data_IF_768167740946
#
_entry.id   IF_768167740946
#
_cell.length_a   1.000
_cell.length_b   1.000
_cell.length_c   1.000
_cell.angle_alpha   90.00
_cell.angle_beta   90.00
_cell.angle_gamma   90.00
#
_symmetry.space_group_name_H-M   'P 1'
#
loop_
_entity.id
_entity.type
_entity.pdbx_description
1 polymer ?
#
# COMPACT_ATOMS: atom_id res chain seq x y z
N UNK A 1 -0.97 -13.41 -0.80
CA UNK A 1 -2.20 -12.46 -0.68
C UNK A 1 -1.62 -10.74 -0.59
N UNK A 2 -2.68 -10.25 -1.16
CA UNK A 2 -2.70 -8.46 -1.80
C UNK A 2 -3.25 -7.61 -1.04
N UNK A 3 -2.89 -6.52 -0.26
CA UNK A 3 -4.31 -5.45 0.14
C UNK A 3 -3.47 -4.37 -0.49
N UNK A 4 -4.78 -3.10 -0.47
CA UNK A 4 -4.48 -1.77 -0.51
C UNK A 4 -4.63 -1.13 0.37
N UNK A 5 -3.95 -0.06 0.22
CA UNK A 5 -3.64 1.15 0.96
C UNK A 5 -4.46 2.53 0.27
N UNK A 6 -5.19 2.92 0.97
CA UNK A 6 -6.08 4.04 -0.04
C UNK A 6 -5.48 5.03 0.20
N UNK A 7 -4.78 5.84 -0.86
CA UNK A 7 -4.14 7.17 -0.21
C UNK A 7 -5.10 8.32 0.00
N UNK A 8 -4.79 9.06 1.05
CA UNK A 8 -5.84 10.16 1.05
C UNK A 8 -6.32 10.94 -0.11
N UNK A 9 -5.14 11.38 -1.16
CA UNK A 9 -5.19 12.57 -1.96
C UNK A 9 -6.27 11.60 -3.25
N UNK A 10 -6.09 10.44 -3.25
CA UNK A 10 -7.19 9.59 -4.34
C UNK A 10 -8.09 9.40 -3.46
N UNK A 11 -8.34 8.73 -2.78
CA UNK A 11 -9.63 8.27 -1.76
C UNK A 11 -10.68 9.54 -1.24
N UNK A 12 -10.30 10.49 -0.33
CA UNK A 12 -10.83 11.55 0.00
C UNK A 12 -10.95 12.62 -0.92
N UNK A 13 -10.05 13.07 -1.36
CA UNK A 13 -10.41 14.11 -2.40
C UNK A 13 -10.53 14.08 -3.58
N UNK A 14 -10.22 13.02 -4.60
CA UNK A 14 -10.39 12.75 -5.72
C UNK A 14 -11.67 11.55 -5.76
N UNK A 15 -11.50 10.69 -4.92
CA UNK A 15 -12.85 9.42 -5.04
C UNK A 15 -12.41 8.45 -5.63
N UNK A 16 -10.88 8.35 -5.90
CA UNK A 16 -10.93 7.24 -6.67
C UNK A 16 -10.66 6.29 -5.46
N UNK A 17 -11.22 5.53 -5.58
CA UNK A 17 -10.89 4.26 -4.57
C UNK A 17 -11.59 2.81 -5.51
N UNK A 18 -12.19 2.88 -6.58
CA UNK A 18 -12.53 1.60 -6.71
C UNK A 18 -11.33 0.85 -8.27
N UNK A 19 -11.11 2.00 -8.88
CA UNK A 19 -10.47 1.83 -10.14
C UNK A 19 -9.15 1.31 -10.03
N UNK A 20 -8.53 1.82 -8.55
CA UNK A 20 -7.01 0.83 -8.63
C UNK A 20 -8.03 -0.68 -7.89
N UNK A 21 -8.76 -1.18 -7.33
CA UNK A 21 -9.29 -2.45 -6.93
C UNK A 21 -9.94 -3.19 -7.91
N UNK A 22 -9.80 -2.37 -9.01
CA UNK A 22 -10.44 -3.67 -10.40
C UNK A 22 -9.06 -3.85 -11.25
N UNK A 23 -8.05 -3.09 -10.83
CA UNK A 23 -6.80 -3.75 -11.01
C UNK A 23 -6.28 -4.64 -10.81
N UNK A 24 -6.46 -4.60 -9.01
CA UNK A 24 -5.38 -5.21 -8.35
C UNK A 24 -6.57 -6.39 -8.22
N UNK A 25 -7.93 -6.87 -8.32
CA UNK A 25 -8.84 -7.83 -8.33
C UNK A 25 -8.00 -8.99 -9.51
N UNK A 26 -7.78 -7.96 -10.78
CA UNK A 26 -7.09 -8.23 -12.08
C UNK A 26 -6.62 -9.04 -11.97
N UNK A 27 -5.67 -8.63 -11.36
CA UNK A 27 -3.79 -9.00 -11.44
C UNK A 27 -3.98 -9.87 -10.59
N UNK A 28 -4.44 -10.04 -9.04
CA UNK A 28 -4.25 -11.04 -8.01
C UNK A 28 -5.14 -11.91 -7.93
N UNK A 29 -4.85 -13.32 -7.27
CA UNK A 29 -5.22 -14.32 -6.97
C UNK A 29 -6.06 -13.91 -6.02
N UNK A 30 -5.86 -13.42 -4.51
CA UNK A 30 -5.93 -13.22 -3.51
C UNK A 30 -6.14 -11.63 -3.01
N UNK A 31 -6.67 -11.05 -3.18
CA UNK A 31 -6.75 -9.57 -2.96
C UNK A 31 -8.02 -9.55 -1.79
N UNK A 32 -7.60 -8.66 -0.61
CA UNK A 32 -8.00 -8.56 1.02
C UNK A 32 -7.92 -6.86 1.16
N UNK A 33 -9.41 -6.90 1.27
CA UNK A 33 -9.46 -5.08 1.86
C UNK A 33 -8.93 -5.40 3.32
N UNK A 34 -8.29 -3.97 4.34
CA UNK A 34 -8.69 -3.22 5.12
C UNK A 34 -9.44 -2.99 5.63
N UNK A 35 -9.70 -2.91 6.74
CA UNK A 35 -11.04 -2.39 7.33
C UNK A 35 -10.61 -1.30 8.10
N UNK A 36 -11.04 0.17 8.20
CA UNK A 36 -12.00 0.96 7.32
C UNK A 36 -10.96 1.25 6.05
N UNK A 37 -11.65 1.61 5.02
CA UNK A 37 -11.05 1.46 3.55
C UNK A 37 -12.37 2.81 3.11
N UNK A 38 -11.22 2.84 1.75
CA UNK A 38 -12.01 3.89 0.98
C UNK A 38 -11.56 5.26 1.50
N UNK A 39 -12.81 6.04 1.52
CA UNK A 39 -12.84 7.41 2.07
C UNK A 39 -12.65 7.62 3.48
N UNK A 40 -12.99 6.21 4.32
CA UNK A 40 -12.94 6.28 6.02
C UNK A 40 -11.42 5.62 6.38
N UNK A 41 -10.63 5.25 5.29
CA UNK A 41 -9.26 5.20 5.16
C UNK A 41 -8.35 5.59 6.31
N UNK A 42 -7.79 4.76 7.46
CA UNK A 42 -6.67 5.86 7.81
C UNK A 42 -5.46 6.13 7.71
N UNK A 43 -4.79 7.09 7.99
CA UNK A 43 -3.54 7.68 7.19
C UNK A 43 -2.66 6.51 7.30
N UNK A 44 -1.76 6.74 6.47
CA UNK A 44 -0.51 5.79 6.87
C UNK A 44 0.34 6.74 7.49
N UNK A 45 0.46 7.65 8.01
CA UNK A 45 1.17 8.73 8.94
C UNK A 45 2.30 9.25 8.31
N UNK A 46 2.78 9.42 6.98
CA UNK A 46 3.68 10.26 6.18
C UNK A 46 3.16 11.28 5.28
N UNK A 47 1.78 11.30 5.59
CA UNK A 47 1.24 12.85 4.69
C UNK A 47 2.13 14.33 4.39
N UNK A 48 1.31 15.23 3.65
CA UNK A 48 1.96 16.59 4.24
C UNK A 48 3.09 16.62 4.29
N UNK A 49 3.71 15.69 3.78
CA UNK A 49 5.40 16.17 3.52
C UNK A 49 6.32 15.63 4.72
N UNK A 50 5.50 14.64 5.70
CA UNK A 50 6.10 13.83 7.40
C UNK A 50 7.00 13.29 7.02
N UNK A 51 7.11 12.24 6.01
CA UNK A 51 7.56 11.13 5.44
C UNK A 51 8.99 11.57 5.16
N UNK A 52 9.53 13.11 4.56
CA UNK A 52 10.71 13.70 4.38
C UNK A 52 11.19 14.41 5.40
N UNK A 53 10.52 14.08 7.08
CA UNK A 53 11.24 14.98 7.90
C UNK A 53 11.86 13.62 8.82
N UNK A 54 13.70 13.35 8.65
CA UNK A 54 13.77 12.42 9.71
C UNK A 54 13.83 13.10 10.60
N UNK A 55 13.67 14.32 11.65
CA UNK A 55 13.61 14.40 13.12
C UNK A 55 12.24 14.08 13.40
N UNK A 56 11.39 13.50 13.08
CA UNK A 56 10.21 12.87 13.27
C UNK A 56 9.98 11.50 12.87
N UNK A 57 10.95 11.01 12.66
CA UNK A 57 10.77 9.01 11.70
C UNK A 57 10.09 7.88 13.18
N UNK A 58 10.92 8.51 14.22
CA UNK A 58 10.42 7.61 15.56
C UNK A 58 8.86 7.65 15.51
N UNK A 59 8.51 8.99 15.59
CA UNK A 59 7.16 9.17 15.89
C UNK A 59 6.22 8.60 14.53
N UNK A 60 6.55 8.58 13.10
CA UNK A 60 5.82 8.19 12.14
C UNK A 60 5.92 6.49 12.23
N UNK A 61 6.98 5.89 13.16
CA UNK A 61 6.97 4.33 13.01
C UNK A 61 6.30 3.88 14.37
N UNK A 62 6.23 5.02 15.57
CA UNK A 62 5.62 4.42 16.60
C UNK A 62 3.98 4.92 16.93
N UNK A 63 3.87 5.57 16.27
CA UNK A 63 2.79 6.34 17.01
C UNK A 63 1.91 6.91 15.57
N UNK A 64 1.99 7.80 14.56
CA UNK A 64 0.70 8.01 13.62
C UNK A 64 1.02 6.81 13.15
N UNK A 65 1.89 5.78 12.14
CA UNK A 65 2.06 4.92 11.66
C UNK A 65 1.28 3.55 12.29
N UNK A 66 0.65 3.49 13.76
CA UNK A 66 0.52 2.17 14.02
C UNK A 66 -0.85 1.86 13.71
N UNK A 67 -1.75 2.08 13.54
CA UNK A 67 -3.11 2.31 12.99
C UNK A 67 -2.69 1.21 12.14
N UNK A 68 -2.49 1.89 11.04
CA UNK A 68 -1.91 1.55 9.17
C UNK A 68 -1.38 0.09 9.65
N UNK A 69 -0.46 0.06 10.52
CA UNK A 69 0.21 -1.49 10.84
C UNK A 69 -0.88 -2.40 10.81
N UNK A 70 -1.72 -2.42 12.08
CA UNK A 70 -2.82 -3.01 12.73
C UNK A 70 -3.70 -3.33 11.45
N UNK A 71 -4.22 -2.29 10.73
CA UNK A 71 -5.06 -2.91 9.13
C UNK A 71 -4.48 -3.88 8.60
N UNK A 72 -3.02 -3.65 8.48
CA UNK A 72 -2.06 -4.48 7.86
C UNK A 72 -1.87 -5.71 7.95
N UNK A 73 -1.58 -5.98 9.53
CA UNK A 73 -1.42 -7.15 10.04
C UNK A 73 -3.01 -8.54 9.94
N UNK A 74 -3.99 -7.39 10.48
CA UNK A 74 -4.80 -8.21 10.25
C UNK A 74 -5.11 -8.99 8.99
N UNK A 75 -5.02 -8.44 7.71
CA UNK A 75 -5.26 -8.99 6.32
C UNK A 75 -4.57 -10.08 6.36
N UNK A 76 -3.62 -10.61 6.84
CA UNK A 76 -2.58 -11.48 6.48
C UNK A 76 -1.84 -11.40 5.13
N UNK A 77 -1.39 -10.52 4.28
CA UNK A 77 -1.22 -10.20 2.84
C UNK A 77 0.26 -9.83 3.57
N UNK A 78 0.87 -10.35 2.53
CA UNK A 78 2.38 -10.67 2.27
C UNK A 78 2.87 -8.87 1.28
N UNK A 79 1.87 -8.47 0.58
CA UNK A 79 1.94 -7.17 0.19
C UNK A 79 1.30 -6.01 -0.24
N UNK A 80 1.63 -5.04 0.16
CA UNK A 80 0.72 -3.56 0.36
C UNK A 80 0.78 -3.14 -1.07
N UNK A 81 0.17 -3.09 -1.54
CA UNK A 81 -0.05 -2.22 -2.85
C UNK A 81 -0.51 -0.42 -2.65
N UNK A 82 0.23 0.62 -3.02
CA UNK A 82 -0.49 2.02 -2.53
C UNK A 82 -0.06 2.48 -3.80
N UNK A 83 -1.04 3.51 -4.24
CA UNK A 83 -0.66 4.42 -5.23
C UNK A 83 -0.01 6.13 -4.79
N UNK A 84 0.43 5.81 -3.75
CA UNK A 84 0.88 7.43 -3.82
C UNK A 84 2.39 6.98 -3.20
N UNK A 85 3.32 8.10 -3.75
CA UNK A 85 4.46 7.98 -3.58
C UNK A 85 5.18 8.21 -1.99
N UNK A 86 4.69 8.90 -1.26
CA UNK A 86 4.85 9.62 0.24
C UNK A 86 4.33 7.88 1.28
N UNK A 87 2.68 7.80 0.48
CA UNK A 87 2.46 6.43 1.20
C UNK A 87 3.35 5.20 0.99
N UNK A 88 3.87 4.84 -0.06
CA UNK A 88 4.88 4.02 -0.38
C UNK A 88 6.15 3.75 1.00
N UNK A 89 6.46 5.17 0.80
CA UNK A 89 7.66 5.71 1.34
C UNK A 89 7.78 5.16 2.68
N UNK A 90 6.45 5.98 3.71
CA UNK A 90 5.89 5.41 4.84
C UNK A 90 5.95 4.30 5.20
N UNK A 91 5.00 3.48 4.12
CA UNK A 91 4.84 1.72 4.13
C UNK A 91 5.99 1.24 4.70
N UNK A 92 6.99 1.57 3.22
CA UNK A 92 8.43 0.91 3.78
C UNK A 92 9.12 1.12 4.87
N UNK A 93 8.94 2.06 4.97
CA UNK A 93 10.02 2.90 6.66
C UNK A 93 9.20 1.84 7.83
N UNK A 94 7.79 1.39 7.53
CA UNK A 94 6.58 1.24 8.93
C UNK A 94 7.42 -0.32 8.75
N UNK A 95 6.84 -0.76 7.71
CA UNK A 95 7.26 -2.53 7.60
C UNK A 95 9.00 -3.00 8.20
N UNK A 96 9.82 -1.85 7.78
CA UNK A 96 11.19 -1.90 8.30
C UNK A 96 11.23 -2.07 9.74
N UNK A 97 11.01 -0.39 10.52
CA UNK A 97 10.97 -0.40 11.40
C UNK A 97 10.23 -1.49 12.26
N UNK A 98 9.41 -2.30 12.62
CA UNK A 98 8.72 -3.37 13.08
C UNK A 98 9.02 -4.63 12.20
N UNK A 99 9.78 -4.88 11.56
CA UNK A 99 10.46 -6.10 11.11
C UNK A 99 9.63 -7.28 10.20
N UNK A 100 8.57 -6.43 9.59
CA UNK A 100 7.59 -7.51 9.29
C UNK A 100 7.97 -7.45 7.67
N UNK A 101 7.89 -8.93 7.23
CA UNK A 101 8.34 -9.39 5.91
C UNK A 101 6.99 -9.57 5.18
N UNK A 102 6.54 -8.25 4.64
CA UNK A 102 5.61 -7.39 4.05
C UNK A 102 6.24 -6.57 3.22
N UNK A 103 6.15 -6.70 1.72
CA UNK A 103 6.29 -5.95 0.40
C UNK A 103 6.19 -5.37 0.22
N UNK A 104 6.09 -3.46 0.21
CA UNK A 104 5.06 -2.40 0.07
C UNK A 104 6.11 -1.96 -1.75
N UNK A 105 4.53 -1.78 -2.51
CA UNK A 105 4.97 -1.20 -4.36
C UNK A 105 3.81 -0.92 -4.60
N UNK A 106 3.57 -0.07 -5.60
CA UNK A 106 2.47 -0.03 -6.25
C UNK A 106 1.72 -0.40 -7.03
N UNK A 107 0.41 -0.29 -7.28
CA UNK A 107 -0.74 -1.07 -8.11
C UNK A 107 0.02 -1.66 -9.35
N UNK A 108 0.20 -0.70 -9.99
CA UNK A 108 0.71 -1.00 -11.36
C UNK A 108 1.77 -1.72 -11.68
N UNK A 109 3.01 -1.93 -10.27
CA UNK A 109 3.87 -3.38 -10.12
C UNK A 109 3.05 -4.75 -9.73
N UNK A 110 1.82 -4.59 -9.33
CA UNK A 110 1.72 -6.07 -9.72
C UNK A 110 1.02 -6.07 -10.76
N UNK A 111 0.07 -5.25 -11.82
CA UNK A 111 -0.52 -5.38 -12.92
C UNK A 111 0.97 -5.73 -13.65
N UNK A 112 1.97 -5.14 -13.89
CA UNK A 112 3.18 -5.26 -14.70
C UNK A 112 3.78 -6.75 -14.13
N UNK A 113 3.70 -7.52 -13.21
CA UNK A 113 3.88 -8.79 -12.64
C UNK A 113 2.67 -9.52 -13.51
N UNK A 114 1.74 -9.55 -13.60
CA UNK A 114 0.44 -10.56 -14.38
C UNK A 114 0.13 -9.94 -15.68
N UNK A 115 0.78 -8.79 -16.12
CA UNK A 115 0.71 -8.87 -17.99
C UNK A 115 1.63 -9.84 -18.75
N UNK A 116 0.78 -10.57 -19.78
CA UNK A 116 1.43 -11.95 -20.39
C UNK A 116 1.94 -11.02 -22.48
N UNK A 117 2.56 -11.13 -22.65
CA UNK A 117 2.82 -10.56 -24.31
C UNK A 117 3.49 -11.83 -25.06
N UNK A 118 2.47 -12.26 -25.79
CA UNK A 118 2.44 -13.48 -26.65
C UNK A 118 2.81 -14.85 -25.48
N UNK A 119 1.66 -14.99 -24.75
CA UNK A 119 1.32 -16.33 -23.47
C UNK A 119 2.99 -16.09 -22.41
N UNK A 120 3.47 -15.40 -22.12
CA UNK A 120 4.49 -15.45 -21.17
C UNK A 120 4.60 -13.91 -20.62
N UNK A 121 5.01 -14.37 -19.36
CA UNK A 121 5.22 -13.07 -18.47
C UNK A 121 5.70 -11.90 -19.16
N UNK A 122 5.12 -10.58 -19.34
CA UNK A 122 5.78 -9.22 -19.79
C UNK A 122 7.20 -9.05 -18.47
N UNK A 123 7.17 -8.86 -17.51
CA UNK A 123 7.79 -8.57 -16.30
C UNK A 123 8.37 -9.78 -15.92
N UNK A 124 9.59 -9.69 -15.48
CA UNK A 124 10.34 -11.02 -14.72
C UNK A 124 10.54 -10.52 -13.28
N UNK A 125 10.42 -10.37 -11.96
CA UNK A 125 11.29 -10.43 -10.32
C UNK A 125 11.88 -11.27 -10.16
N UNK A 126 13.04 -10.78 -9.81
CA UNK A 126 14.13 -11.34 -9.33
C UNK A 126 13.99 -11.38 -7.94
#
# INVERSE_FOLDING_TARGET
PVTYHDPCNFGRSCGIVEEPRVILKAACADFREMYPNRAENWCCGGGAGLSAMDSIKEFRMTVSGVKKLEQIRETGAKYVAAACSNCKRQLTQLMEHHKEQIEVGGVHDMLSRAILVDGKAASRRQ
#
